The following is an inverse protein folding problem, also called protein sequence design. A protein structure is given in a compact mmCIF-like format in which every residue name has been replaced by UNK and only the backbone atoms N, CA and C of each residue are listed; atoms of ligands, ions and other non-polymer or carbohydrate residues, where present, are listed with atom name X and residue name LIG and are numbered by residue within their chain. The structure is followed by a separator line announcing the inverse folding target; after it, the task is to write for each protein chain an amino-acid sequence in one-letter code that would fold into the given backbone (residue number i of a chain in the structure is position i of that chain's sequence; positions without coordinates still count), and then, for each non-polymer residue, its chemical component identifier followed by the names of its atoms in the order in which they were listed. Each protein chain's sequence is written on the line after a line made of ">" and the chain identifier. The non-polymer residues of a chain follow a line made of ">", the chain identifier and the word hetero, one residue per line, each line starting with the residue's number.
data_IF_847926329256
#
_entry.id   IF_847926329256
#
_cell.length_a   1.000
_cell.length_b   1.000
_cell.length_c   1.000
_cell.angle_alpha   90.00
_cell.angle_beta   90.00
_cell.angle_gamma   90.00
#
_symmetry.space_group_name_H-M   'P 1'
#
loop_
_entity.id
_entity.type
_entity.pdbx_description
1 polymer ?
#
# COMPACT_ATOMS: atom_id res chain seq x y z
N UNK A 1 0.88 -18.01 33.30
CA UNK A 1 0.04 -18.66 32.84
C UNK A 1 -0.64 -19.03 31.71
N UNK A 2 -0.80 -20.16 30.64
CA UNK A 2 -1.33 -20.01 29.65
C UNK A 2 -2.75 -20.73 29.60
N UNK A 3 -3.78 -20.20 28.54
CA UNK A 3 -5.37 -20.66 28.52
C UNK A 3 -5.51 -20.34 27.07
N UNK A 4 -7.17 -20.56 26.82
CA UNK A 4 -7.42 -20.36 25.64
C UNK A 4 -8.10 -19.99 25.59
N UNK A 5 -8.90 -19.14 24.38
CA UNK A 5 -9.96 -18.45 23.57
C UNK A 5 -11.56 -19.90 23.98
N UNK A 6 -12.42 -19.94 25.01
CA UNK A 6 -13.30 -20.95 25.27
C UNK A 6 -13.23 -21.68 26.03
N UNK A 7 -12.02 -21.49 26.87
CA UNK A 7 -11.89 -22.09 27.92
C UNK A 7 -12.52 -21.35 29.24
N UNK A 8 -13.44 -21.84 29.56
CA UNK A 8 -14.94 -20.70 30.51
C UNK A 8 -13.84 -20.73 31.77
N UNK A 9 -13.39 -19.80 32.77
CA UNK A 9 -13.03 -19.52 33.76
C UNK A 9 -13.53 -20.44 34.51
N UNK A 10 -12.12 -20.91 35.77
CA UNK A 10 -12.52 -22.22 36.66
C UNK A 10 -13.61 -21.16 38.54
N UNK A 11 -13.77 -21.91 39.03
CA UNK A 11 -13.84 -20.54 40.57
C UNK A 11 -12.79 -20.02 40.93
N UNK A 12 -11.79 -20.11 40.64
CA UNK A 12 -10.24 -19.29 41.06
C UNK A 12 -10.09 -18.18 40.24
N UNK A 13 -11.08 -18.44 39.07
CA UNK A 13 -10.96 -17.23 37.74
C UNK A 13 -9.53 -17.72 36.47
N UNK A 14 -9.12 -18.97 37.07
CA UNK A 14 -8.58 -19.26 36.07
C UNK A 14 -9.34 -19.62 34.61
N UNK A 15 -8.63 -18.77 33.62
CA UNK A 15 -9.45 -19.28 32.19
C UNK A 15 -9.11 -18.31 31.00
N UNK A 16 -9.75 -18.47 30.15
CA UNK A 16 -9.56 -17.03 29.18
C UNK A 16 -10.16 -15.92 29.81
N UNK A 17 -9.07 -15.01 30.31
CA UNK A 17 -9.14 -13.52 30.86
C UNK A 17 -9.79 -12.58 29.58
N UNK A 18 -9.91 -11.43 29.75
CA UNK A 18 -10.27 -10.28 28.65
C UNK A 18 -9.07 -10.17 28.12
N UNK A 19 -7.89 -9.77 28.79
CA UNK A 19 -6.53 -9.50 27.83
C UNK A 19 -5.81 -10.91 27.38
N UNK A 20 -6.60 -12.39 27.55
CA UNK A 20 -6.10 -13.47 26.88
C UNK A 20 -7.31 -13.14 25.47
N UNK A 21 -8.15 -12.61 25.57
CA UNK A 21 -9.38 -13.12 24.09
C UNK A 21 -8.77 -11.62 23.66
N UNK A 22 -8.34 -10.67 23.97
CA UNK A 22 -8.06 -9.78 23.01
C UNK A 22 -6.49 -10.38 22.48
N UNK A 23 -5.40 -10.97 23.11
CA UNK A 23 -4.37 -11.38 22.12
C UNK A 23 -4.86 -12.36 21.27
N UNK A 24 -5.91 -13.23 21.37
CA UNK A 24 -6.30 -14.01 20.30
C UNK A 24 -7.07 -13.42 19.24
N UNK A 25 -6.96 -12.12 19.29
CA UNK A 25 -8.19 -11.42 18.38
C UNK A 25 -6.90 -10.77 18.02
N UNK A 26 -6.22 -10.43 18.46
CA UNK A 26 -4.78 -9.52 17.28
C UNK A 26 -3.95 -10.54 16.51
N UNK A 27 -4.16 -11.81 16.77
CA UNK A 27 -3.38 -13.04 16.15
C UNK A 27 -4.44 -13.10 14.87
N UNK A 28 -5.13 -12.76 14.97
CA UNK A 28 -6.48 -13.24 13.83
C UNK A 28 -6.21 -12.01 12.53
N UNK A 29 -5.84 -10.51 13.54
CA UNK A 29 -5.64 -9.34 12.34
C UNK A 29 -4.33 -9.18 12.19
N UNK A 30 -3.58 -8.54 10.57
CA UNK A 30 -2.51 -7.85 10.80
C UNK A 30 -2.21 -6.75 11.04
N UNK A 31 -3.47 -5.87 11.16
CA UNK A 31 -3.71 -4.67 11.22
C UNK A 31 -4.89 -4.19 12.13
N UNK A 32 -4.99 -2.69 12.81
CA UNK A 32 -6.02 -2.32 13.37
C UNK A 32 -6.94 -1.33 11.66
N UNK A 33 -8.06 -1.45 12.22
CA UNK A 33 -9.00 -0.86 10.53
C UNK A 33 -10.72 -1.31 10.52
N UNK A 34 -11.32 -0.24 9.88
CA UNK A 34 -12.75 -0.84 9.68
C UNK A 34 -12.63 -2.44 9.43
N UNK A 35 -13.34 -3.02 9.69
CA UNK A 35 -14.32 -4.23 9.43
C UNK A 35 -15.13 -3.99 8.27
N UNK A 36 -16.10 -3.24 8.77
CA UNK A 36 -17.67 -2.87 7.91
C UNK A 36 -18.40 -1.85 8.33
N UNK A 37 -19.38 -0.96 7.30
CA UNK A 37 -19.42 0.07 8.17
C UNK A 37 -18.77 1.17 8.03
N UNK A 38 -19.71 1.84 9.95
CA UNK A 38 -18.34 3.15 9.95
C UNK A 38 -18.31 4.47 9.17
N UNK A 39 -19.32 4.14 7.77
CA UNK A 39 -19.49 5.71 7.05
C UNK A 39 -19.84 6.91 8.15
N UNK A 40 -18.70 7.87 7.45
CA UNK A 40 -18.57 8.98 8.04
C UNK A 40 -19.59 10.38 7.18
N UNK A 41 -20.16 11.05 7.38
CA UNK A 41 -21.02 11.68 6.87
C UNK A 41 -21.22 13.10 7.41
N UNK A 42 -20.97 14.54 6.68
CA UNK A 42 -21.65 15.94 7.43
C UNK A 42 -22.88 15.59 7.70
N UNK A 43 -23.85 16.68 8.59
CA UNK A 43 -24.78 16.50 9.55
C UNK A 43 -25.41 18.51 9.58
N UNK A 44 -25.84 18.42 9.55
CA UNK A 44 -27.39 19.77 9.77
C UNK A 44 -26.47 20.37 11.22
N UNK A 45 -26.05 19.87 12.18
CA UNK A 45 -25.27 19.78 12.94
C UNK A 45 -24.08 20.42 13.32
N UNK A 46 -22.94 20.37 14.58
CA UNK A 46 -21.65 20.86 14.11
C UNK A 46 -21.22 19.08 14.77
N UNK A 47 -21.79 18.08 14.50
CA UNK A 47 -21.52 16.55 14.98
C UNK A 47 -21.50 15.72 13.39
N UNK A 48 -20.53 14.85 13.42
CA UNK A 48 -20.36 14.24 12.41
C UNK A 48 -21.57 12.86 12.59
N UNK A 49 -21.99 12.59 11.58
CA UNK A 49 -22.39 11.75 10.60
C UNK A 49 -22.52 9.71 11.15
N UNK A 50 -22.09 9.09 11.18
CA UNK A 50 -21.44 7.78 11.52
C UNK A 50 -22.42 6.36 11.50
N UNK A 51 -22.31 5.60 10.35
CA UNK A 51 -23.06 4.35 10.31
C UNK A 51 -22.83 3.55 11.35
N UNK A 52 -24.08 2.55 11.44
CA UNK A 52 -23.68 1.26 12.55
C UNK A 52 -22.65 0.27 11.89
N UNK A 53 -21.61 -0.19 12.57
CA UNK A 53 -20.12 -0.60 11.99
C UNK A 53 -19.19 -1.64 13.24
N UNK A 54 -17.95 -2.30 12.55
CA UNK A 54 -17.15 -2.51 13.41
C UNK A 54 -15.83 -2.05 12.98
N UNK A 55 -15.09 -2.04 13.82
CA UNK A 55 -13.27 -2.06 13.44
C UNK A 55 -12.86 -2.75 14.19
N UNK A 56 -11.34 -2.73 13.97
CA UNK A 56 -10.79 -3.34 15.28
C UNK A 56 -9.94 -1.99 15.67
N UNK A 57 -9.48 -2.32 16.88
CA UNK A 57 -8.92 -1.12 17.94
C UNK A 57 -8.09 -2.40 18.76
N UNK A 58 -6.98 -1.23 19.30
CA UNK A 58 -5.80 -1.62 20.15
C UNK A 58 -5.74 -0.23 20.83
N UNK A 59 -5.10 -0.69 22.55
CA UNK A 59 -4.53 0.43 22.92
C UNK A 59 -3.32 0.13 23.22
N UNK A 60 -2.65 -0.08 22.33
CA UNK A 60 -1.51 -0.75 22.17
C UNK A 60 -1.20 -2.57 22.12
N UNK A 61 0.32 -2.85 21.61
CA UNK A 61 0.59 -3.97 21.68
C UNK A 61 0.64 -4.38 22.80
N UNK A 62 0.80 -4.05 24.14
CA UNK A 62 0.51 -5.32 25.79
C UNK A 62 -1.20 -5.78 25.77
N UNK A 63 -2.04 -4.66 24.73
CA UNK A 63 -3.20 -4.69 25.27
C UNK A 63 -4.01 -5.84 24.29
N UNK A 64 -3.05 -5.87 23.13
CA UNK A 64 -3.80 -6.80 22.29
C UNK A 64 -4.59 -6.16 21.23
N UNK A 65 -5.39 -6.55 20.81
CA UNK A 65 -6.66 -5.62 19.90
C UNK A 65 -8.14 -6.17 20.45
N UNK A 66 -9.14 -5.24 20.13
CA UNK A 66 -10.50 -5.68 20.34
C UNK A 66 -11.50 -5.25 19.16
N UNK A 67 -12.69 -6.06 18.97
CA UNK A 67 -13.56 -5.84 17.90
C UNK A 67 -14.39 -4.71 18.37
N UNK A 68 -14.34 -3.41 18.13
CA UNK A 68 -15.59 -2.79 18.56
C UNK A 68 -16.71 -2.19 17.58
N UNK A 69 -17.59 -2.78 18.25
CA UNK A 69 -19.23 -2.34 17.07
C UNK A 69 -19.61 -1.06 17.91
N UNK A 70 -20.37 -0.30 17.11
CA UNK A 70 -21.09 0.97 17.00
C UNK A 70 -21.95 0.29 16.61
N UNK A 71 -23.64 0.56 17.53
CA UNK A 71 -25.06 0.39 16.96
C UNK A 71 -25.16 1.42 16.66
N UNK A 72 -24.96 2.89 16.76
CA UNK A 72 -25.56 4.13 16.12
C UNK A 72 -26.95 4.37 17.00
N UNK A 73 -27.47 3.91 17.61
CA UNK A 73 -28.73 3.77 18.85
C UNK A 73 -29.20 5.33 18.92
N UNK A 74 -30.55 5.64 18.10
CA UNK A 74 -31.26 6.86 18.16
C UNK A 74 -30.60 7.98 17.61
N UNK A 75 -29.23 8.57 17.49
CA UNK A 75 -28.74 9.14 17.02
C UNK A 75 -27.61 8.79 16.46
N UNK A 76 -27.20 8.11 14.90
CA UNK A 76 -25.87 7.73 14.99
C UNK A 76 -25.01 8.72 14.08
N UNK A 77 -24.55 9.21 15.81
CA UNK A 77 -23.47 10.69 15.10
C UNK A 77 -22.22 10.76 16.56
N UNK A 78 -21.16 10.97 16.13
CA UNK A 78 -19.75 11.41 17.22
C UNK A 78 -20.24 12.08 18.12
N UNK A 79 -20.21 11.62 18.83
CA UNK A 79 -20.50 11.95 20.85
C UNK A 79 -20.17 13.43 21.13
N UNK A 80 -19.25 14.14 20.62
CA UNK A 80 -18.83 15.56 20.78
C UNK A 80 -19.19 16.04 19.25
N UNK A 81 -18.77 17.24 19.57
CA UNK A 81 -19.47 18.36 18.64
C UNK A 81 -17.74 19.06 18.13
N UNK A 82 -17.74 19.05 16.91
CA UNK A 82 -16.55 20.68 16.51
C UNK A 82 -16.95 21.99 16.52
N UNK A 83 -16.17 22.54 16.32
CA UNK A 83 -16.68 24.26 16.20
C UNK A 83 -17.10 24.44 14.42
N UNK A 84 -17.53 25.52 14.37
CA UNK A 84 -17.45 26.23 12.63
C UNK A 84 -16.34 26.07 12.06
N UNK A 85 -17.05 26.56 10.92
CA UNK A 85 -15.10 26.98 9.87
C UNK A 85 -14.50 28.05 10.63
N UNK A 86 -13.28 28.07 10.30
CA UNK A 86 -12.50 29.13 10.18
C UNK A 86 -12.84 30.29 9.45
N UNK A 87 -12.86 31.38 9.29
CA UNK A 87 -13.35 32.53 8.50
C UNK A 87 -12.36 32.53 7.08
N UNK A 88 -11.26 32.30 7.28
CA UNK A 88 -10.41 32.07 6.20
C UNK A 88 -9.57 30.68 5.79
N UNK A 89 -9.35 29.65 5.94
CA UNK A 89 -8.65 28.58 5.92
C UNK A 89 -10.14 27.11 6.41
N UNK A 90 -9.52 26.16 5.41
CA UNK A 90 -10.33 25.01 5.52
C UNK A 90 -9.17 24.26 6.66
N UNK A 91 -10.11 23.00 7.63
CA UNK A 91 -9.06 22.37 8.85
C UNK A 91 -9.55 20.90 7.83
N UNK A 92 -9.08 19.79 8.21
CA UNK A 92 -9.40 18.58 8.38
C UNK A 92 -9.92 17.84 9.57
N UNK A 93 -10.89 17.48 10.03
CA UNK A 93 -11.19 17.15 10.99
C UNK A 93 -10.95 15.05 11.10
N UNK A 94 -10.55 14.33 12.16
CA UNK A 94 -10.48 12.98 12.30
C UNK A 94 -11.38 12.41 12.68
N UNK A 95 -12.59 11.95 12.19
CA UNK A 95 -13.43 10.73 13.35
C UNK A 95 -13.33 9.25 13.58
N UNK A 96 -13.21 9.04 14.57
CA UNK A 96 -12.40 7.87 14.96
C UNK A 96 -13.58 7.17 15.92
N UNK A 97 -13.30 5.69 16.40
CA UNK A 97 -13.80 5.26 17.08
C UNK A 97 -12.95 4.30 17.97
N UNK A 98 -13.05 4.34 18.95
CA UNK A 98 -12.05 3.97 20.42
C UNK A 98 -13.02 2.81 21.11
N UNK A 99 -12.17 1.50 21.49
CA UNK A 99 -12.78 0.80 22.37
C UNK A 99 -11.69 0.86 23.68
N UNK A 100 -11.82 1.42 24.90
CA UNK A 100 -11.33 1.14 26.13
C UNK A 100 -11.75 0.31 26.40
N UNK A 101 -10.42 -0.54 27.42
CA UNK A 101 -10.55 -1.83 27.99
C UNK A 101 -9.58 -1.36 29.42
N UNK A 102 -10.11 -0.29 30.28
CA UNK A 102 -10.17 0.03 31.89
C UNK A 102 -10.56 0.93 31.90
N UNK A 103 -9.47 1.72 32.54
CA UNK A 103 -10.02 3.56 32.31
C UNK A 103 -9.81 4.21 31.28
N UNK A 104 -10.90 5.17 31.01
CA UNK A 104 -11.55 5.81 32.03
C UNK A 104 -12.82 4.72 31.65
N UNK A 105 -13.17 3.87 31.45
CA UNK A 105 -14.28 3.28 31.29
C UNK A 105 -14.34 1.69 30.30
N UNK A 106 -14.94 0.70 30.18
CA UNK A 106 -14.80 -0.46 28.89
C UNK A 106 -16.21 0.02 28.31
N UNK A 107 -16.21 0.90 27.60
CA UNK A 107 -16.94 1.39 26.82
C UNK A 107 -16.37 1.72 25.08
N UNK A 108 -17.13 1.85 24.03
CA UNK A 108 -16.81 1.90 22.67
C UNK A 108 -17.47 3.16 22.19
N UNK A 109 -16.46 4.46 22.20
CA UNK A 109 -17.03 5.86 21.41
C UNK A 109 -16.49 5.72 20.02
N UNK A 110 -17.31 6.29 19.71
CA UNK A 110 -17.25 7.39 18.42
C UNK A 110 -17.03 8.91 18.72
N UNK A 111 -15.68 9.71 18.62
CA UNK A 111 -15.60 10.83 18.23
C UNK A 111 -14.76 11.34 17.63
N UNK A 112 -14.50 12.64 17.44
CA UNK A 112 -14.21 13.70 16.16
C UNK A 112 -13.28 14.32 17.37
N UNK A 113 -11.79 14.72 16.46
CA UNK A 113 -10.67 15.57 16.59
C UNK A 113 -10.68 16.30 15.56
N UNK A 114 -10.89 17.38 16.20
CA UNK A 114 -10.93 18.96 15.02
C UNK A 114 -9.22 18.97 14.27
N UNK A 115 -9.12 19.56 13.84
CA UNK A 115 -7.60 20.25 12.79
C UNK A 115 -7.14 21.74 13.35
N UNK A 116 -6.86 21.90 12.68
CA UNK A 116 -6.25 23.41 12.83
C UNK A 116 -6.35 24.04 11.91
N UNK A 117 -7.17 25.00 11.16
CA UNK A 117 -7.78 25.60 10.13
C UNK A 117 -5.68 26.11 9.20
N UNK A 118 -5.77 25.50 8.16
CA UNK A 118 -4.25 26.12 7.29
C UNK A 118 -4.97 26.83 5.82
N UNK A 119 -3.85 27.00 5.22
CA UNK A 119 -3.86 26.72 3.78
C UNK A 119 -3.52 25.27 3.20
N UNK A 120 -2.85 24.84 4.34
CA UNK A 120 -2.40 23.20 4.01
C UNK A 120 -2.91 22.85 5.00
N UNK A 121 -3.88 22.57 5.71
CA UNK A 121 -4.42 21.65 6.33
C UNK A 121 -3.91 20.09 6.11
N UNK A 122 -3.18 19.78 7.71
CA UNK A 122 -2.76 18.46 7.49
C UNK A 122 -3.77 17.40 8.99
N UNK A 123 -3.94 16.82 8.65
CA UNK A 123 -4.76 15.49 9.57
C UNK A 123 -3.92 15.41 10.85
N UNK A 124 -5.30 15.63 11.68
CA UNK A 124 -4.88 15.51 13.33
C UNK A 124 -4.35 14.27 14.20
N UNK A 125 -3.55 14.29 14.86
CA UNK A 125 -3.46 13.25 15.69
C UNK A 125 -4.76 12.78 17.13
N UNK A 126 -5.20 11.87 16.59
CA UNK A 126 -6.07 11.16 17.44
C UNK A 126 -5.91 10.84 18.50
N UNK A 127 -6.35 10.66 20.23
CA UNK A 127 -6.45 9.82 21.27
C UNK A 127 -5.72 8.77 21.09
N UNK A 128 -4.64 7.63 21.82
CA UNK A 128 -3.92 6.34 22.60
C UNK A 128 -5.51 5.65 22.02
N UNK A 129 -5.24 4.53 20.95
CA UNK A 129 -5.78 3.55 20.59
C UNK A 129 -7.55 4.61 19.80
N UNK A 130 -7.47 5.60 19.40
CA UNK A 130 -8.42 5.55 18.39
C UNK A 130 -8.20 5.17 17.08
N UNK A 131 -8.90 4.31 16.41
CA UNK A 131 -8.82 3.49 14.80
C UNK A 131 -9.57 5.15 14.12
N UNK A 132 -8.96 5.52 13.13
CA UNK A 132 -9.35 6.71 12.40
C UNK A 132 -10.56 6.01 11.27
N UNK A 133 -11.77 5.82 11.45
CA UNK A 133 -12.98 5.40 10.55
C UNK A 133 -13.17 6.90 9.24
N UNK A 134 -12.94 8.01 9.14
CA UNK A 134 -12.74 8.77 7.99
C UNK A 134 -12.17 9.88 8.28
N UNK A 135 -11.61 10.78 7.57
CA UNK A 135 -11.29 12.27 7.68
C UNK A 135 -11.97 13.03 7.02
N UNK A 136 -12.58 14.23 7.31
CA UNK A 136 -13.66 14.68 6.73
C UNK A 136 -13.20 16.55 6.60
N UNK A 137 -12.79 17.07 5.37
CA UNK A 137 -12.21 18.28 5.33
C UNK A 137 -13.93 19.63 5.45
N UNK A 138 -13.31 20.02 6.23
CA UNK A 138 -14.28 21.05 7.24
C UNK A 138 -13.82 22.35 6.05
N UNK A 139 -15.08 23.01 5.19
CA UNK A 139 -14.11 24.32 4.43
C UNK A 139 -14.47 25.81 5.43
N UNK A 140 -13.63 26.72 5.20
CA UNK A 140 -13.71 28.07 5.75
C UNK A 140 -15.43 28.83 5.65
N UNK A 141 -15.56 28.97 6.53
CA UNK A 141 -17.12 29.54 6.77
C UNK A 141 -18.06 28.75 6.60
N UNK A 142 -17.80 27.58 7.29
CA UNK A 142 -19.15 26.83 7.29
C UNK A 142 -19.58 27.09 8.64
N UNK A 143 -21.08 26.29 8.66
CA UNK A 143 -21.58 26.70 9.69
C UNK A 143 -22.19 25.07 10.59
N UNK A 144 -22.30 24.11 9.59
CA UNK A 144 -21.97 22.94 10.25
C UNK A 144 -21.82 22.08 9.29
N UNK A 145 -21.42 20.54 9.68
CA UNK A 145 -20.54 19.43 8.93
C UNK A 145 -21.13 19.31 8.45
N UNK A 146 -22.65 19.30 7.27
CA UNK A 146 -22.96 19.21 6.16
C UNK A 146 -22.20 19.81 5.15
N UNK A 147 -21.22 20.97 5.55
CA UNK A 147 -20.66 21.26 3.69
C UNK A 147 -19.25 20.37 3.76
N UNK A 148 -18.84 19.40 5.06
CA UNK A 148 -17.74 18.90 4.80
C UNK A 148 -17.59 17.95 3.74
N UNK A 149 -16.80 17.80 3.24
CA UNK A 149 -16.03 16.74 2.19
C UNK A 149 -15.26 15.36 2.85
N UNK A 150 -15.47 14.18 2.46
CA UNK A 150 -14.49 12.74 2.73
C UNK A 150 -13.07 13.49 2.33
N UNK A 151 -12.14 13.36 2.68
CA UNK A 151 -10.30 13.78 2.42
C UNK A 151 -9.70 11.95 3.08
N UNK A 152 -9.30 11.88 1.82
CA UNK A 152 -7.96 10.74 1.72
C UNK A 152 -9.16 9.28 1.83
N UNK A 153 -8.04 8.20 2.29
CA UNK A 153 -8.47 7.10 2.18
C UNK A 153 -9.73 6.16 3.52
N UNK A 154 -9.65 5.48 3.76
CA UNK A 154 -10.01 4.41 5.26
C UNK A 154 -9.12 3.86 5.13
N UNK A 155 -8.69 3.54 6.39
CA UNK A 155 -7.73 1.64 6.64
C UNK A 155 -8.59 1.07 6.92
N UNK A 156 -8.85 -0.34 6.16
CA UNK A 156 -9.48 -1.53 6.60
C UNK A 156 -8.39 -2.45 7.60
N UNK A 157 -9.19 -3.08 8.26
CA UNK A 157 -8.75 -4.25 8.78
C UNK A 157 -8.16 -5.48 7.71
N UNK A 158 -7.15 -6.01 8.47
CA UNK A 158 -7.12 -7.00 6.96
C UNK A 158 -6.84 -8.52 7.83
N UNK A 159 -7.96 -9.45 7.56
CA UNK A 159 -7.82 -11.02 8.43
C UNK A 159 -6.11 -11.55 8.30
N UNK A 160 -5.33 -11.42 9.84
CA UNK A 160 -4.24 -12.03 9.12
C UNK A 160 -4.04 -13.30 8.26
N UNK A 161 -4.62 -14.47 7.62
CA UNK A 161 -5.41 -14.84 7.02
C UNK A 161 -5.45 -14.13 5.32
N UNK A 162 -5.97 -12.88 5.24
CA UNK A 162 -6.19 -12.62 4.13
C UNK A 162 -4.80 -12.34 3.28
N UNK A 163 -5.00 -12.36 1.78
CA UNK A 163 -4.17 -11.31 0.77
C UNK A 163 -3.84 -9.74 1.34
N UNK A 164 -2.32 -9.54 1.43
CA UNK A 164 -1.82 -8.53 1.62
C UNK A 164 -1.81 -7.25 0.86
N UNK A 165 -2.27 -7.64 -0.56
CA UNK A 165 -2.33 -6.76 -2.06
C UNK A 165 -1.02 -6.42 -2.00
N UNK A 166 -0.82 -4.64 -2.36
CA UNK A 166 0.78 -4.22 -2.98
C UNK A 166 1.53 -4.73 -1.76
N UNK A 167 2.66 -5.10 -1.53
CA UNK A 167 3.55 -5.54 -0.91
C UNK A 167 4.64 -4.27 -0.87
N UNK A 168 5.24 -4.15 -2.06
CA UNK A 168 5.64 -2.68 -2.68
C UNK A 168 6.35 -2.60 -4.12
N UNK A 169 6.27 -1.48 -4.75
CA UNK A 169 7.13 -1.11 -5.55
C UNK A 169 8.22 -0.45 -5.96
N UNK A 170 9.02 -0.58 -6.97
CA UNK A 170 10.23 0.58 -7.79
C UNK A 170 9.90 1.05 -8.97
N UNK A 171 9.34 2.36 -9.32
CA UNK A 171 9.10 2.75 -10.55
C UNK A 171 10.17 3.41 -11.05
N UNK A 172 11.10 3.25 -11.68
CA UNK A 172 12.11 4.30 -12.60
C UNK A 172 11.06 5.09 -13.94
N UNK A 173 11.22 6.85 -13.26
CA UNK A 173 10.25 7.32 -13.84
C UNK A 173 11.14 8.35 -14.53
N UNK A 174 12.57 8.16 -15.06
CA UNK A 174 13.47 9.17 -15.87
C UNK A 174 13.14 8.56 -17.59
N UNK A 175 12.64 9.35 -17.95
CA UNK A 175 12.05 10.06 -19.20
C UNK A 175 12.99 9.42 -20.06
N UNK A 176 13.36 8.82 -21.28
CA UNK A 176 14.46 8.25 -22.07
C UNK A 176 15.56 8.06 -21.82
N UNK A 177 15.74 6.68 -21.23
CA UNK A 177 17.11 6.34 -20.79
C UNK A 177 17.45 5.70 -21.86
N UNK A 178 19.27 5.48 -21.59
CA UNK A 178 20.49 4.65 -22.20
C UNK A 178 20.63 3.75 -21.07
N UNK A 179 20.29 2.71 -21.76
CA UNK A 179 20.97 1.46 -20.88
C UNK A 179 22.26 1.23 -21.53
N UNK A 180 23.30 0.30 -20.44
CA UNK A 180 24.34 -0.53 -21.47
C UNK A 180 23.94 -1.22 -22.45
N UNK A 181 24.58 -1.26 -23.69
CA UNK A 181 24.54 -1.90 -24.93
C UNK A 181 25.81 -2.68 -24.68
N UNK A 182 26.51 -3.44 -23.76
CA UNK A 182 27.18 -4.41 -23.74
C UNK A 182 26.66 -5.83 -23.52
N UNK A 183 26.71 -6.57 -24.18
CA UNK A 183 26.72 -7.82 -24.39
C UNK A 183 26.85 -9.05 -23.29
N UNK A 184 26.00 -9.15 -22.35
CA UNK A 184 25.99 -10.27 -21.24
C UNK A 184 26.67 -9.55 -19.74
N UNK A 185 26.32 -8.24 -19.82
CA UNK A 185 26.71 -7.31 -18.76
C UNK A 185 25.38 -7.70 -18.03
N UNK A 186 25.21 -7.82 -16.41
CA UNK A 186 24.55 -8.01 -15.86
C UNK A 186 24.12 -7.24 -14.68
N UNK A 187 22.84 -6.24 -14.70
CA UNK A 187 22.66 -5.45 -13.36
C UNK A 187 21.53 -5.90 -12.63
N UNK A 188 21.50 -5.79 -11.49
CA UNK A 188 20.89 -5.69 -10.43
C UNK A 188 20.27 -4.46 -9.74
N UNK A 189 18.89 -4.62 -10.48
CA UNK A 189 17.90 -3.38 -10.21
C UNK A 189 16.84 -3.33 -9.68
N UNK A 190 16.23 -2.28 -9.05
CA UNK A 190 14.77 -2.55 -8.13
C UNK A 190 14.32 -3.31 -7.48
N UNK A 191 15.68 -2.90 -6.35
CA UNK A 191 15.21 -3.52 -4.77
C UNK A 191 13.97 -3.17 -4.42
N UNK A 192 13.24 -4.15 -4.27
CA UNK A 192 11.63 -4.06 -3.27
C UNK A 192 11.69 -4.94 -2.34
N UNK A 193 12.06 -3.97 -1.06
CA UNK A 193 12.22 -4.73 0.64
C UNK A 193 10.37 -4.69 0.93
N UNK A 194 10.34 -6.27 1.49
CA UNK A 194 8.79 -6.22 1.85
C UNK A 194 8.91 -7.05 3.48
N UNK A 195 7.81 -7.15 4.16
CA UNK A 195 7.82 -8.24 4.79
C UNK A 195 6.12 -9.26 4.76
N UNK A 196 6.46 -10.47 4.77
CA UNK A 196 5.41 -10.98 5.06
C UNK A 196 5.09 -11.89 6.49
N UNK A 197 3.81 -12.21 7.28
CA UNK A 197 3.68 -12.60 8.49
C UNK A 197 3.39 -13.85 8.56
N UNK A 198 3.17 -14.34 7.55
CA UNK A 198 3.30 -16.01 7.67
C UNK A 198 3.89 -16.65 6.00
N UNK A 199 4.19 -18.13 5.79
CA UNK A 199 4.58 -18.30 4.17
C UNK A 199 3.70 -17.70 3.26
N UNK A 200 4.05 -17.29 2.59
CA UNK A 200 3.32 -16.29 1.54
C UNK A 200 3.54 -17.13 0.13
N UNK A 201 2.58 -16.82 -1.24
CA UNK A 201 2.64 -17.37 -2.47
C UNK A 201 2.98 -15.46 -2.67
N UNK A 202 4.09 -14.97 -3.51
CA UNK A 202 4.51 -13.76 -3.54
C UNK A 202 4.32 -13.98 -5.67
N UNK A 203 3.72 -13.11 -5.97
CA UNK A 203 3.89 -12.21 -7.66
C UNK A 203 4.77 -11.01 -7.52
N UNK A 204 5.78 -11.85 -8.51
CA UNK A 204 6.79 -10.78 -8.89
C UNK A 204 6.39 -10.07 -10.10
N UNK A 205 5.94 -9.23 -10.42
CA UNK A 205 5.83 -8.38 -11.88
C UNK A 205 6.51 -7.34 -12.48
N UNK A 206 7.08 -7.51 -13.47
CA UNK A 206 8.33 -6.59 -13.91
C UNK A 206 7.46 -6.08 -15.30
N UNK A 207 7.44 -4.84 -15.09
CA UNK A 207 7.16 -3.80 -16.55
C UNK A 207 8.20 -3.26 -17.18
N UNK A 208 8.68 -3.15 -17.98
CA UNK A 208 9.57 -2.65 -18.85
C UNK A 208 8.68 -1.79 -20.68
N UNK A 209 9.33 -0.62 -20.86
CA UNK A 209 9.55 -0.51 -22.67
C UNK A 209 10.62 -0.21 -23.08
N UNK A 210 11.23 -1.18 -24.15
CA UNK A 210 12.73 -0.82 -24.17
C UNK A 210 12.45 -1.07 -26.19
N UNK A 211 13.25 0.33 -26.53
CA UNK A 211 13.96 -0.28 -28.30
C UNK A 211 15.19 -0.10 -28.15
N UNK A 212 15.83 -0.43 -29.31
CA UNK A 212 16.82 -0.77 -29.58
C UNK A 212 17.44 0.91 -30.58
N UNK A 213 18.08 1.29 -30.26
CA UNK A 213 18.79 2.38 -30.87
C UNK A 213 20.50 2.49 -30.73
N UNK A 214 21.17 3.36 -31.77
CA UNK A 214 22.15 4.10 -31.12
C UNK A 214 22.53 5.64 -30.92
N UNK A 215 23.23 5.42 -30.02
CA UNK A 215 23.87 6.80 -29.17
C UNK A 215 24.95 7.64 -30.03
N UNK A 216 24.25 8.55 -30.66
CA UNK A 216 25.55 9.10 -31.17
C UNK A 216 26.41 9.82 -30.48
N UNK A 217 27.97 10.57 -30.84
CA UNK A 217 28.43 11.18 -29.48
C UNK A 217 27.72 12.25 -29.33
N UNK A 218 27.61 12.86 -30.05
CA UNK A 218 26.36 14.51 -29.43
C UNK A 218 24.83 14.01 -28.45
N UNK A 219 24.93 12.96 -28.60
CA UNK A 219 23.94 12.23 -27.38
C UNK A 219 22.60 11.82 -28.18
N UNK A 220 22.17 12.14 -29.61
CA UNK A 220 21.54 11.93 -30.11
C UNK A 220 21.16 10.67 -30.68
N UNK A 221 19.77 10.22 -30.98
CA UNK A 221 19.15 8.57 -31.61
C UNK A 221 19.47 8.61 -32.77
N UNK A 222 20.17 7.57 -33.53
CA UNK A 222 20.20 6.77 -34.37
C UNK A 222 19.52 5.95 -35.03
N UNK A 223 18.67 5.83 -35.61
CA UNK A 223 17.68 4.81 -36.09
C UNK A 223 19.04 3.37 -36.65
N UNK A 224 18.69 2.35 -35.91
CA UNK A 224 19.27 1.02 -36.69
C UNK A 224 18.65 0.30 -38.30
N UNK A 225 19.66 -0.24 -38.55
CA UNK A 225 19.57 -0.98 -39.28
C UNK A 225 18.51 -1.83 -39.40
N UNK A 226 17.60 -2.57 -40.89
CA UNK A 226 16.38 -3.44 -40.50
C UNK A 226 16.58 -4.53 -40.21
N UNK A 227 17.75 -4.83 -40.10
CA UNK A 227 18.22 -6.66 -39.90
C UNK A 227 18.99 -6.45 -38.45
N UNK A 228 18.84 -5.17 -37.57
CA UNK A 228 19.66 -4.83 -36.44
C UNK A 228 18.68 -4.88 -35.45
N UNK A 229 19.02 -5.73 -34.08
CA UNK A 229 18.14 -5.83 -32.96
C UNK A 229 18.85 -6.16 -32.01
N UNK A 230 18.30 -6.06 -30.77
CA UNK A 230 18.60 -6.10 -29.16
C UNK A 230 17.67 -7.58 -28.47
N UNK A 231 18.36 -8.21 -27.95
CA UNK A 231 17.45 -8.94 -27.07
C UNK A 231 18.00 -8.62 -25.46
N UNK A 232 16.46 -8.02 -24.73
CA UNK A 232 16.53 -7.57 -23.52
C UNK A 232 16.52 -8.47 -22.69
N UNK A 233 17.12 -9.33 -21.59
CA UNK A 233 16.92 -10.08 -20.92
C UNK A 233 16.52 -9.74 -19.40
N UNK A 234 15.58 -10.62 -18.43
CA UNK A 234 15.25 -9.67 -17.11
C UNK A 234 15.04 -11.49 -16.41
N UNK A 235 15.80 -11.18 -15.16
CA UNK A 235 15.64 -12.24 -14.25
C UNK A 235 14.66 -11.71 -12.99
N UNK A 236 14.04 -12.45 -12.19
CA UNK A 236 13.43 -12.29 -11.12
C UNK A 236 14.93 -12.89 -9.68
N UNK A 237 14.88 -11.91 -8.82
CA UNK A 237 15.75 -12.50 -7.98
C UNK A 237 15.05 -11.87 -6.51
N UNK A 238 15.26 -13.35 -5.48
CA UNK A 238 14.53 -12.98 -4.14
C UNK A 238 15.86 -13.60 -3.44
N UNK A 239 16.14 -12.83 -2.43
CA UNK A 239 17.11 -12.36 -1.29
C UNK A 239 18.49 -12.71 -1.84
N UNK A 240 19.12 -11.99 -2.83
CA UNK A 240 19.85 -12.26 -3.14
C UNK A 240 20.46 -13.26 -5.00
N UNK A 241 19.39 -14.09 -5.04
CA UNK A 241 19.49 -15.14 -5.80
C UNK A 241 18.70 -15.36 -6.54
N UNK A 242 19.09 -15.83 -7.45
CA UNK A 242 18.21 -15.94 -9.24
C UNK A 242 16.59 -17.18 -8.45
N UNK A 243 15.64 -16.14 -8.92
CA UNK A 243 14.43 -17.77 -9.19
C UNK A 243 14.09 -18.61 -10.37
N UNK A 244 14.55 -19.94 -9.69
CA UNK A 244 14.46 -20.77 -10.98
C UNK A 244 13.23 -20.51 -12.11
N UNK A 245 13.73 -20.63 -13.22
CA UNK A 245 13.03 -20.39 -14.34
C UNK A 245 11.93 -18.94 -14.48
N UNK A 246 12.95 -18.29 -14.31
CA UNK A 246 11.88 -16.51 -14.23
C UNK A 246 12.64 -15.57 -15.02
N UNK A 247 13.98 -15.91 -16.13
CA UNK A 247 13.94 -15.27 -16.95
C UNK A 247 13.11 -15.58 -17.84
N UNK A 248 13.33 -14.20 -18.59
CA UNK A 248 12.55 -14.02 -19.74
C UNK A 248 13.42 -12.94 -20.65
N UNK A 249 13.51 -13.08 -21.73
CA UNK A 249 14.04 -12.12 -23.06
C UNK A 249 13.01 -11.76 -24.18
N UNK A 250 13.54 -10.20 -24.29
CA UNK A 250 12.42 -9.64 -25.37
C UNK A 250 13.52 -9.04 -26.45
N UNK A 251 12.70 -9.38 -27.62
CA UNK A 251 12.99 -8.53 -28.97
C UNK A 251 13.01 -7.25 -29.01
N UNK A 252 13.72 -6.60 -29.17
CA UNK A 252 13.96 -5.09 -29.90
C UNK A 252 14.49 -4.83 -30.70
N UNK A 253 13.67 -4.10 -31.64
CA UNK A 253 14.13 -4.41 -33.06
C UNK A 253 13.95 -3.07 -33.86
N UNK A 254 14.77 -2.21 -34.73
CA UNK A 254 14.94 -0.86 -35.22
C UNK A 254 13.88 0.33 -35.00
N UNK A 255 13.93 0.54 -33.57
CA UNK A 255 13.69 1.55 -32.86
C UNK A 255 12.14 1.40 -32.49
N UNK A 256 11.97 -0.15 -32.07
CA UNK A 256 10.33 0.01 -32.06
C UNK A 256 10.50 -0.20 -30.49
N UNK A 257 9.46 0.42 -29.81
CA UNK A 257 9.14 0.47 -28.60
C UNK A 257 8.58 -0.88 -28.27
N UNK A 258 8.94 -1.82 -27.38
CA UNK A 258 8.54 -2.76 -27.09
C UNK A 258 8.01 -2.92 -25.57
N UNK A 259 7.33 -3.39 -25.50
CA UNK A 259 7.15 -4.13 -23.91
C UNK A 259 7.34 -5.33 -23.66
N UNK A 260 8.03 -5.14 -22.59
CA UNK A 260 8.97 -5.96 -21.56
C UNK A 260 7.82 -6.61 -20.31
N UNK A 261 7.21 -7.69 -20.57
CA UNK A 261 6.50 -7.85 -19.47
C UNK A 261 7.15 -9.28 -19.26
N UNK A 262 6.81 -9.46 -17.48
CA UNK A 262 6.75 -10.78 -17.11
C UNK A 262 6.31 -10.81 -15.47
N UNK A 263 5.94 -12.15 -15.31
CA UNK A 263 5.48 -12.43 -13.75
C UNK A 263 5.89 -13.53 -13.30
N UNK A 264 6.26 -13.52 -12.15
CA UNK A 264 6.62 -15.38 -11.21
C UNK A 264 6.15 -15.16 -10.01
N UNK A 265 5.38 -15.95 -9.91
CA UNK A 265 4.62 -16.52 -8.41
C UNK A 265 6.01 -17.57 -7.96
N UNK A 266 6.16 -16.98 -6.80
CA UNK A 266 7.18 -17.53 -5.92
C UNK A 266 6.52 -17.93 -4.18
N UNK A 267 6.96 -18.95 -3.76
CA UNK A 267 6.95 -19.45 -2.10
C UNK A 267 7.81 -18.98 -1.53
N UNK A 268 7.72 -17.54 -0.25
CA UNK A 268 8.25 -17.31 0.94
C UNK A 268 7.98 -17.63 1.87
N UNK A 269 8.88 -17.78 3.06
CA UNK A 269 8.34 -17.82 4.07
C UNK A 269 8.02 -16.84 4.91
N UNK A 270 7.81 -16.87 6.25
CA UNK A 270 7.91 -15.53 6.96
C UNK A 270 8.72 -15.02 7.23
N UNK A 271 9.25 -13.57 6.93
CA UNK A 271 9.64 -12.59 7.50
C UNK A 271 9.99 -11.46 6.67
N UNK A 272 11.20 -10.90 6.71
CA UNK A 272 11.29 -9.72 5.72
C UNK A 272 12.22 -10.21 4.64
N UNK A 273 11.77 -9.85 3.18
CA UNK A 273 11.98 -10.31 2.27
C UNK A 273 12.82 -9.21 1.34
N UNK A 274 13.72 -9.33 0.25
CA UNK A 274 14.17 -8.63 -0.77
C UNK A 274 13.65 -9.05 -2.39
N UNK A 275 13.11 -8.60 -2.88
CA UNK A 275 13.11 -9.24 -4.72
C UNK A 275 13.72 -7.87 -5.15
N UNK A 276 14.27 -8.30 -6.87
CA UNK A 276 14.90 -7.33 -7.12
C UNK A 276 14.63 -8.17 -8.87
N UNK A 277 15.25 -7.28 -9.83
CA UNK A 277 15.88 -7.91 -11.02
C UNK A 277 17.23 -8.27 -11.23
N UNK A 278 17.55 -8.95 -11.90
CA UNK A 278 18.96 -8.96 -12.49
C UNK A 278 18.13 -8.98 -14.13
N UNK A 279 19.00 -7.77 -14.60
CA UNK A 279 18.82 -7.55 -16.22
C UNK A 279 20.02 -7.11 -17.01
N UNK A 280 19.84 -7.31 -18.67
CA UNK A 280 20.86 -6.54 -19.12
C UNK A 280 20.91 -7.24 -20.27
N UNK A 281 21.71 -6.55 -21.65
CA UNK A 281 21.67 -7.70 -23.22
C UNK A 281 21.77 -8.94 -23.26
N UNK A 282 21.14 -9.84 -23.38
CA UNK A 282 21.60 -11.05 -23.68
C UNK A 282 22.39 -11.32 -25.43
N UNK A 283 21.64 -10.59 -26.16
CA UNK A 283 22.33 -10.97 -27.47
C UNK A 283 21.79 -8.92 -27.94
N UNK A 284 22.75 -8.99 -29.26
CA UNK A 284 22.40 -8.26 -30.00
C UNK A 284 23.16 -8.25 -31.51
N UNK A 285 22.33 -7.76 -32.67
CA UNK A 285 23.17 -7.70 -33.35
C UNK A 285 23.39 -6.46 -34.19
N UNK A 286 24.27 -5.63 -33.94
CA UNK A 286 24.70 -4.08 -34.26
C UNK A 286 26.15 -4.12 -33.78
N UNK A 287 26.24 -2.47 -34.16
CA UNK A 287 27.74 -2.07 -34.44
C UNK A 287 27.88 -1.14 -32.79
N UNK A 288 29.00 -0.93 -32.28
CA UNK A 288 29.75 -0.11 -31.08
C UNK A 288 28.81 1.38 -31.28
N UNK A 289 28.19 1.44 -29.94
CA UNK A 289 27.40 2.91 -29.36
C UNK A 289 25.79 2.85 -29.62
N UNK A 290 25.67 1.19 -30.09
CA UNK A 290 24.23 0.63 -29.93
C UNK A 290 23.45 0.05 -28.54
N UNK A 291 22.57 0.34 -27.53
CA UNK A 291 22.00 -0.20 -26.56
C UNK A 291 20.62 -0.39 -26.64
N UNK A 292 20.25 -0.91 -25.33
CA UNK A 292 18.76 -0.60 -25.07
C UNK A 292 18.85 0.75 -24.57
N UNK A 293 17.33 1.28 -24.69
CA UNK A 293 16.87 2.78 -24.77
C UNK A 293 15.53 2.70 -24.11
N UNK A 294 15.41 3.05 -23.09
CA UNK A 294 13.89 2.83 -22.30
C UNK A 294 12.80 3.83 -22.30
N UNK A 295 11.70 3.86 -22.46
CA UNK A 295 10.54 4.79 -22.43
C UNK A 295 9.54 4.84 -21.43
N UNK A 296 9.53 6.17 -20.87
CA UNK A 296 8.74 6.57 -19.48
C UNK A 296 7.86 7.71 -20.26
N UNK A 297 6.42 8.14 -19.61
CA UNK A 297 5.55 8.81 -19.77
C UNK A 297 5.22 9.28 -21.11
N UNK A 298 5.19 10.67 -21.19
CA UNK A 298 3.76 10.95 -22.46
C UNK A 298 4.82 11.40 -23.40
N UNK A 299 4.96 10.43 -24.30
CA UNK A 299 5.98 11.09 -25.42
C UNK A 299 5.22 11.90 -26.42
N UNK A 300 6.28 12.22 -27.53
CA UNK A 300 5.70 13.22 -28.19
C UNK A 300 4.84 12.94 -29.30
N UNK A 301 4.47 11.69 -29.65
CA UNK A 301 3.59 11.06 -29.97
C UNK A 301 2.16 11.08 -29.80
N UNK A 302 2.42 11.58 -27.99
CA UNK A 302 0.89 11.11 -27.34
C UNK A 302 0.98 9.68 -26.46
N UNK A 303 1.12 9.05 -27.23
CA UNK A 303 1.67 7.75 -26.30
C UNK A 303 1.77 7.99 -25.04
N UNK A 304 1.35 7.43 -23.76
CA UNK A 304 2.01 6.91 -22.99
C UNK A 304 2.62 5.47 -22.52
N UNK A 305 4.24 5.39 -22.02
CA UNK A 305 4.92 4.33 -21.72
C UNK A 305 4.84 3.86 -20.23
N UNK A 306 5.03 2.49 -19.53
CA UNK A 306 5.18 2.51 -18.09
C UNK A 306 6.35 2.57 -17.69
N UNK A 307 7.09 2.98 -18.38
CA UNK A 307 8.93 2.99 -17.88
C UNK A 307 9.97 1.97 -17.66
N UNK A 308 10.21 1.92 -16.60
CA UNK A 308 10.46 0.49 -15.72
C UNK A 308 9.90 -0.09 -14.36
N UNK A 309 9.49 -0.86 -14.31
CA UNK A 309 9.01 -1.01 -12.60
C UNK A 309 9.02 -2.34 -12.25
N UNK A 310 9.38 -2.80 -10.54
CA UNK A 310 9.39 -4.26 -10.54
C UNK A 310 7.75 -3.61 -9.51
N UNK A 311 7.29 -4.99 -8.99
CA UNK A 311 6.60 -4.58 -8.29
C UNK A 311 5.76 -6.01 -7.56
N UNK A 312 5.35 -6.03 -6.33
CA UNK A 312 5.56 -7.44 -5.22
C UNK A 312 3.88 -7.26 -4.87
N UNK A 313 3.28 -8.12 -5.12
CA UNK A 313 2.12 -8.95 -4.49
C UNK A 313 2.11 -9.81 -3.96
N UNK A 314 1.32 -9.81 -2.36
CA UNK A 314 1.12 -11.16 -1.54
C UNK A 314 -0.25 -11.54 -3.09
N UNK A 315 -0.28 -13.12 -2.69
CA UNK A 315 -1.15 -13.67 -3.14
C UNK A 315 -1.90 -14.89 -2.22
N UNK A 316 -1.71 -14.55 -1.13
CA UNK A 316 -2.35 -15.38 0.42
C UNK A 316 -1.47 -16.19 0.63
N UNK A 317 -2.04 -16.93 2.14
CA UNK A 317 -1.22 -18.14 2.77
C UNK A 317 -0.35 -18.92 1.44
N UNK A 318 0.53 -19.91 1.72
CA UNK A 318 1.32 -20.58 0.93
C UNK A 318 1.05 -22.11 2.15
N UNK A 319 0.34 -22.97 1.44
CA UNK A 319 0.20 -24.09 2.49
C UNK A 319 1.50 -24.86 1.76
#
# INVERSE_FOLDING_TARGET
>A
MSTALGVAPDSSGQGCDALTHRMVIAAQWANTGVIQGLDVSGRQDLRYGVSPGAAVCSMGEADGMSIAYWGGAGDPCTENTVDAGDATYPRIDAVYIISHTGSPDNLVHVRVQQGTPSASPAEPEVEVGGQVIGYMQMPAGAMSTASAMAWGDVDYALPYGADLGMLGQTVDRRVDLWGDGNVKVWYHEYPVQFYVPTDRWVELEYKGDVSYWYQEPDGSARMPAVDEWLSWAVTFQMDGDDIPYSSFETLAGRGVWTQVYGTKLVKVPKGEHTARIRNGVAAKKGGPGSGPFFHYGLSANGLSYPGRSLTVWDKGPAK
#
